data_IF_319198769961
#
_entry.id   IF_319198769961
#
_cell.length_a   1.000
_cell.length_b   1.000
_cell.length_c   1.000
_cell.angle_alpha   90.00
_cell.angle_beta   90.00
_cell.angle_gamma   90.00
#
_symmetry.space_group_name_H-M   'P 1'
#
loop_
_entity.id
_entity.type
_entity.pdbx_description
1 polymer ?
#
# COMPACT_ATOMS: atom_id res chain seq x y z
N UNK A 1 19.14 8.32 -36.90
CA UNK A 1 17.96 8.06 -36.46
C UNK A 1 18.14 8.13 -34.82
N UNK A 2 17.61 8.78 -34.05
CA UNK A 2 17.79 8.69 -32.67
C UNK A 2 17.13 7.57 -31.68
N UNK A 3 17.72 6.61 -31.37
CA UNK A 3 17.54 5.18 -30.39
C UNK A 3 16.15 6.12 -29.42
N UNK A 4 14.96 5.27 -29.61
CA UNK A 4 14.35 5.64 -28.20
C UNK A 4 14.72 5.01 -26.98
N UNK A 5 15.13 5.99 -25.85
CA UNK A 5 15.15 5.87 -24.97
C UNK A 5 14.31 4.52 -23.69
N UNK A 6 13.24 4.95 -24.55
CA UNK A 6 12.30 3.78 -23.74
C UNK A 6 12.17 2.32 -24.81
N UNK A 7 12.98 1.67 -24.31
CA UNK A 7 12.75 0.52 -24.43
C UNK A 7 11.46 -0.38 -24.60
N UNK A 8 10.81 -0.81 -25.46
CA UNK A 8 9.43 -1.37 -25.35
C UNK A 8 8.39 -0.96 -24.14
N UNK A 9 7.29 -0.29 -23.58
CA UNK A 9 6.13 -0.86 -23.12
C UNK A 9 6.07 -2.38 -22.04
N UNK A 10 6.86 -2.46 -21.30
CA UNK A 10 6.66 -3.42 -20.00
C UNK A 10 5.77 -3.12 -19.41
N UNK A 11 4.33 -2.60 -19.72
CA UNK A 11 3.30 -2.16 -18.75
C UNK A 11 2.33 -3.86 -18.46
N UNK A 12 3.20 -4.65 -19.04
CA UNK A 12 2.08 -6.21 -18.55
C UNK A 12 2.80 -6.83 -17.68
N UNK A 13 2.16 -6.04 -16.41
CA UNK A 13 2.57 -7.53 -14.85
C UNK A 13 1.22 -8.08 -14.83
N UNK A 14 1.24 -9.20 -14.34
CA UNK A 14 0.21 -10.38 -14.52
C UNK A 14 -0.59 -9.55 -13.20
N UNK A 15 -0.20 -8.80 -12.67
CA UNK A 15 -0.49 -7.70 -11.03
C UNK A 15 -0.50 -6.60 -11.26
N UNK A 16 -2.07 -6.32 -11.41
CA UNK A 16 -2.61 -5.17 -12.31
C UNK A 16 -2.54 -4.00 -11.74
N UNK A 17 -1.79 -4.24 -10.34
CA UNK A 17 -1.70 -2.98 -9.47
C UNK A 17 -0.38 -1.92 -9.43
N UNK A 18 0.99 -3.24 -9.68
CA UNK A 18 2.29 -3.01 -10.19
C UNK A 18 2.37 -2.56 -10.91
N UNK A 19 1.61 -2.29 -12.56
CA UNK A 19 1.14 -1.63 -13.49
C UNK A 19 1.33 -0.34 -13.33
N UNK A 20 0.13 -0.08 -12.39
CA UNK A 20 -0.46 1.16 -11.87
C UNK A 20 0.42 2.09 -11.28
N UNK A 21 1.28 1.52 -10.62
CA UNK A 21 2.58 2.37 -9.59
C UNK A 21 3.27 2.71 -10.34
N UNK A 22 3.31 1.54 -11.56
CA UNK A 22 4.53 1.64 -12.88
C UNK A 22 4.35 3.41 -13.75
N UNK A 23 2.79 3.07 -13.78
CA UNK A 23 2.10 4.36 -14.66
C UNK A 23 1.97 5.91 -14.06
N UNK A 24 1.94 5.41 -12.55
CA UNK A 24 2.08 7.11 -11.60
C UNK A 24 3.68 7.38 -11.66
N UNK A 25 3.93 6.44 -11.13
CA UNK A 25 5.82 6.76 -11.04
C UNK A 25 6.28 7.68 -12.54
N UNK A 26 6.01 6.93 -13.97
CA UNK A 26 5.99 7.66 -14.90
C UNK A 26 5.65 8.90 -15.24
N UNK A 27 4.16 8.98 -14.70
CA UNK A 27 3.54 10.44 -14.80
C UNK A 27 4.36 11.30 -13.76
N UNK A 28 4.63 11.43 -12.73
CA UNK A 28 5.38 12.45 -11.58
C UNK A 28 7.00 12.49 -12.67
N UNK A 29 7.51 11.42 -13.37
CA UNK A 29 8.92 12.13 -13.97
C UNK A 29 8.19 12.76 -15.27
N UNK A 30 7.16 12.69 -15.64
CA UNK A 30 6.19 13.57 -17.03
C UNK A 30 5.87 14.84 -17.03
N UNK A 31 5.00 15.10 -15.36
CA UNK A 31 4.93 16.32 -15.48
C UNK A 31 5.09 17.38 -15.95
N UNK A 32 6.28 17.63 -15.49
CA UNK A 32 7.06 19.38 -16.03
C UNK A 32 6.83 19.04 -17.64
N UNK A 33 7.27 18.35 -18.27
CA UNK A 33 7.09 17.88 -19.55
C UNK A 33 5.59 18.00 -20.11
N UNK A 34 4.45 17.81 -19.35
CA UNK A 34 3.32 17.14 -19.86
C UNK A 34 2.38 18.99 -20.02
N UNK A 35 2.64 19.45 -18.56
CA UNK A 35 2.35 20.80 -18.53
C UNK A 35 3.29 21.40 -19.66
N UNK A 36 4.18 21.78 -19.69
CA UNK A 36 5.01 22.59 -21.12
C UNK A 36 4.45 22.38 -22.22
N UNK A 37 3.82 21.08 -22.51
CA UNK A 37 3.15 20.76 -24.01
C UNK A 37 1.59 21.15 -24.00
N UNK A 38 1.35 21.35 -22.72
CA UNK A 38 -0.54 22.13 -22.65
C UNK A 38 -0.31 23.35 -23.09
N UNK A 39 0.92 23.67 -22.39
CA UNK A 39 0.27 25.66 -22.43
C UNK A 39 0.67 25.96 -23.93
N UNK A 40 1.40 25.05 -24.49
CA UNK A 40 2.30 25.61 -26.05
C UNK A 40 0.97 25.36 -26.54
N UNK A 41 -0.18 24.58 -26.24
CA UNK A 41 -1.64 24.52 -26.73
C UNK A 41 -2.49 25.32 -26.35
N UNK A 42 -2.13 26.25 -25.52
CA UNK A 42 -3.07 26.98 -24.46
C UNK A 42 -4.37 25.80 -24.00
N UNK A 43 -4.13 25.15 -23.68
CA UNK A 43 -4.82 24.10 -23.07
C UNK A 43 -4.20 23.61 -21.24
N UNK A 44 -3.83 24.83 -20.56
CA UNK A 44 -3.36 24.22 -19.11
C UNK A 44 -3.98 23.63 -18.12
N UNK A 45 -3.96 22.52 -17.83
CA UNK A 45 -4.46 22.15 -16.78
C UNK A 45 -3.73 22.39 -15.35
N UNK A 46 -4.64 23.23 -14.34
CA UNK A 46 -4.12 24.20 -13.11
C UNK A 46 -3.70 23.34 -11.98
N UNK A 47 -4.28 21.84 -11.87
CA UNK A 47 -4.11 20.96 -10.66
C UNK A 47 -2.98 20.33 -11.37
N UNK A 48 -2.14 20.19 -12.26
CA UNK A 48 -0.54 20.20 -12.30
C UNK A 48 0.59 21.26 -12.34
N UNK A 49 0.18 22.36 -11.75
CA UNK A 49 0.43 23.26 -11.55
C UNK A 49 0.85 23.62 -9.66
N UNK A 50 -0.99 22.88 -9.11
CA UNK A 50 -1.38 23.36 -7.84
C UNK A 50 -0.24 22.56 -7.20
N UNK A 51 0.53 23.23 -6.05
CA UNK A 51 1.22 22.44 -5.21
C UNK A 51 0.55 21.67 -4.42
N UNK A 52 -0.72 21.92 -3.74
CA UNK A 52 -1.32 21.04 -2.83
C UNK A 52 -1.37 19.72 -3.28
N UNK A 53 -2.15 20.21 -5.02
CA UNK A 53 -2.46 18.41 -5.46
C UNK A 53 -1.16 17.97 -5.62
N UNK A 54 0.23 18.49 -6.30
CA UNK A 54 1.25 18.24 -6.12
C UNK A 54 1.70 16.63 -4.86
N UNK A 55 1.36 17.77 -3.92
CA UNK A 55 1.64 16.94 -2.64
C UNK A 55 0.86 15.90 -2.59
N UNK A 56 -0.49 16.07 -2.67
CA UNK A 56 -1.38 14.86 -2.59
C UNK A 56 -0.97 13.76 -3.72
N UNK A 57 -0.72 13.72 -4.71
CA UNK A 57 0.00 12.50 -5.70
C UNK A 57 1.34 12.46 -5.38
N UNK A 58 1.95 12.82 -4.73
CA UNK A 58 3.24 12.29 -4.10
C UNK A 58 2.67 11.63 -3.32
N UNK A 59 1.87 11.77 -2.57
CA UNK A 59 1.47 10.89 -1.20
C UNK A 59 0.96 10.11 -1.55
N UNK A 60 -0.23 9.99 -2.45
CA UNK A 60 -0.34 8.58 -3.33
C UNK A 60 0.94 7.94 -3.90
N UNK A 61 1.88 8.33 -4.24
CA UNK A 61 2.46 7.18 -5.18
C UNK A 61 3.35 6.73 -4.05
N UNK A 62 4.03 7.24 -2.82
CA UNK A 62 4.97 6.94 -1.87
C UNK A 62 3.84 5.48 -1.11
N UNK A 63 2.36 5.99 -0.96
CA UNK A 63 1.55 5.03 -0.39
C UNK A 63 1.75 3.59 -1.38
N UNK A 64 1.38 4.15 -2.61
CA UNK A 64 1.23 2.88 -3.78
C UNK A 64 3.02 2.09 -3.90
N UNK A 65 3.85 2.65 -3.79
CA UNK A 65 4.68 2.26 -3.67
C UNK A 65 5.17 1.00 -2.48
N UNK A 66 4.71 1.88 -1.42
CA UNK A 66 4.55 0.55 -0.18
C UNK A 66 3.88 -0.70 -0.51
N UNK A 67 2.58 -0.34 -0.99
CA UNK A 67 1.81 -1.80 -1.12
C UNK A 67 1.95 -2.48 -2.31
N UNK A 68 3.29 -1.82 -3.45
CA UNK A 68 3.83 -2.25 -4.62
C UNK A 68 4.83 -3.83 -3.80
N UNK A 69 5.51 -3.00 -2.40
CA UNK A 69 6.62 -3.53 -1.99
C UNK A 69 5.85 -4.95 -0.99
N UNK A 70 4.66 -4.73 -0.15
CA UNK A 70 3.91 -5.68 0.27
C UNK A 70 3.55 -6.82 -0.63
N UNK A 71 2.93 -6.36 -0.91
CA UNK A 71 2.15 -7.57 -2.43
C UNK A 71 3.31 -8.45 -3.47
N UNK A 72 4.47 -7.63 -3.77
CA UNK A 72 5.54 -9.07 -4.02
C UNK A 72 6.21 -9.27 -3.13
N UNK A 73 6.28 -8.65 -1.84
CA UNK A 73 6.53 -9.75 -0.50
C UNK A 73 5.69 -10.82 -0.44
N UNK A 74 4.57 -10.73 -0.57
CA UNK A 74 3.49 -11.61 -0.32
C UNK A 74 3.48 -12.46 -1.45
N UNK A 75 3.51 -12.26 -2.55
CA UNK A 75 3.97 -13.18 -3.79
C UNK A 75 4.96 -13.64 -4.09
N UNK A 76 6.07 -13.87 -3.45
CA UNK A 76 7.39 -14.62 -3.11
C UNK A 76 6.86 -15.89 -3.30
N UNK A 77 7.72 -16.82 -4.21
CA UNK A 77 7.81 -18.03 -4.24
C UNK A 77 8.42 -18.83 -2.89
N UNK A 78 7.42 -20.06 -2.86
CA UNK A 78 8.09 -21.07 -1.51
C UNK A 78 7.47 -20.09 -0.07
N UNK A 79 6.46 -18.91 -0.12
CA UNK A 79 6.38 -18.51 1.51
C UNK A 79 5.38 -19.29 1.79
N UNK A 80 5.16 -19.67 3.52
CA UNK A 80 4.76 -20.40 4.27
C UNK A 80 3.71 -19.16 4.71
N UNK A 81 2.89 -19.66 5.14
CA UNK A 81 1.50 -18.94 5.94
C UNK A 81 2.26 -17.81 7.14
N UNK A 82 2.85 -18.48 7.76
CA UNK A 82 3.39 -17.78 8.97
C UNK A 82 4.21 -16.27 8.45
N UNK A 83 5.36 -16.46 7.31
CA UNK A 83 5.75 -15.21 6.45
C UNK A 83 5.34 -14.43 6.25
N UNK A 84 3.94 -14.74 5.72
CA UNK A 84 3.03 -13.75 4.74
C UNK A 84 2.33 -13.21 5.93
N UNK A 85 1.68 -13.80 7.29
CA UNK A 85 1.17 -13.48 8.25
C UNK A 85 2.14 -12.46 8.80
N UNK A 86 3.98 -12.87 8.95
CA UNK A 86 4.36 -11.52 9.55
C UNK A 86 4.92 -10.37 8.93
N UNK A 87 4.77 -10.63 7.13
CA UNK A 87 4.11 -9.33 6.69
C UNK A 87 3.46 -8.01 6.63
N UNK A 88 2.35 -9.09 6.83
CA UNK A 88 1.10 -8.13 6.91
C UNK A 88 1.12 -6.88 8.44
N UNK A 89 1.71 -7.84 9.38
CA UNK A 89 1.42 -7.59 10.59
C UNK A 89 2.66 -6.37 10.68
N UNK A 90 3.94 -6.67 9.85
CA UNK A 90 5.06 -5.53 9.53
C UNK A 90 4.45 -4.52 9.01
N UNK A 91 3.70 -4.35 8.08
CA UNK A 91 2.70 -3.54 7.63
C UNK A 91 1.74 -2.79 8.53
N UNK A 92 0.75 -3.51 9.13
CA UNK A 92 0.33 -2.76 10.07
C UNK A 92 0.80 -1.75 10.86
N UNK A 93 1.79 -2.50 11.30
CA UNK A 93 2.69 -1.60 12.23
C UNK A 93 3.05 -0.37 11.94
N UNK A 94 3.89 -0.40 10.68
CA UNK A 94 4.23 0.65 9.99
C UNK A 94 3.14 1.70 9.19
N UNK A 95 1.97 1.13 8.65
CA UNK A 95 0.41 2.69 9.07
C UNK A 95 0.59 2.76 10.38
N UNK A 96 0.41 2.12 11.76
CA UNK A 96 0.31 2.56 13.33
C UNK A 96 1.02 3.57 13.44
N UNK A 97 2.70 3.43 12.61
CA UNK A 97 4.07 4.20 12.87
C UNK A 97 3.79 5.62 12.47
N UNK A 98 3.26 5.52 11.03
CA UNK A 98 2.96 6.70 10.39
C UNK A 98 1.52 7.67 10.34
N UNK A 99 0.78 7.01 11.14
CA UNK A 99 -0.45 7.93 12.01
C UNK A 99 0.01 8.92 13.08
N UNK A 100 1.09 8.47 13.64
CA UNK A 100 1.64 9.19 14.83
C UNK A 100 2.27 10.03 14.19
N UNK A 101 3.55 10.06 13.20
CA UNK A 101 4.37 11.01 12.72
C UNK A 101 3.89 12.02 12.43
N UNK A 102 3.69 13.51 12.84
CA UNK A 102 3.13 14.25 12.73
C UNK A 102 3.89 15.44 11.87
N UNK A 103 3.58 14.82 10.35
CA UNK A 103 3.74 15.49 9.60
C UNK A 103 5.49 15.46 9.23
N UNK A 104 6.54 14.48 9.56
CA UNK A 104 7.52 14.20 9.19
C UNK A 104 7.43 13.12 7.91
N UNK A 105 8.21 13.81 6.72
CA UNK A 105 7.61 13.36 5.82
C UNK A 105 9.17 12.49 5.40
N UNK A 106 9.85 12.10 6.13
CA UNK A 106 10.69 11.22 5.46
C UNK A 106 10.74 9.58 5.04
N UNK A 107 9.75 9.32 5.44
CA UNK A 107 9.27 7.78 4.79
C UNK A 107 8.41 8.02 3.45
N UNK A 108 8.19 9.75 3.50
CA UNK A 108 7.52 9.57 1.76
C UNK A 108 8.50 10.85 1.11
N UNK A 109 9.12 10.00 -0.02
CA UNK A 109 10.45 10.64 -0.34
C UNK A 109 9.77 11.65 -1.25
N UNK A 110 8.83 10.93 -2.37
CA UNK A 110 8.54 11.97 -3.34
C UNK A 110 7.32 12.72 -2.52
N UNK A 111 6.82 13.04 -1.46
CA UNK A 111 5.35 13.94 -1.04
C UNK A 111 6.66 15.39 -0.33
N UNK A 112 7.92 14.63 0.53
CA UNK A 112 8.76 15.55 1.05
C UNK A 112 9.22 16.26 -0.40
N UNK A 113 9.94 15.86 -1.43
CA UNK A 113 10.29 16.47 -2.57
C UNK A 113 9.33 17.43 -3.50
N UNK A 114 7.78 16.88 -3.40
CA UNK A 114 6.96 18.36 -3.17
C UNK A 114 6.90 19.52 -2.62
N UNK A 115 6.90 19.35 -1.08
CA UNK A 115 7.17 19.92 0.02
C UNK A 115 8.18 21.05 -0.14
N UNK A 116 9.69 20.06 -0.39
CA UNK A 116 10.05 20.89 -0.88
C UNK A 116 10.21 22.37 -1.95
N UNK A 117 9.92 21.52 -2.78
CA UNK A 117 9.54 22.53 -4.27
C UNK A 117 8.76 24.07 -3.84
N UNK A 118 7.53 23.83 -2.60
CA UNK A 118 6.51 24.76 -2.38
C UNK A 118 7.26 25.08 -0.80
N UNK A 119 8.14 25.93 -0.31
CA UNK A 119 8.43 25.63 1.14
C UNK A 119 7.42 27.03 1.75
N UNK A 120 6.65 27.73 0.46
CA UNK A 120 6.36 28.80 1.13
C UNK A 120 4.74 28.40 1.98
N UNK A 121 4.16 27.27 1.45
CA UNK A 121 2.98 26.74 1.68
C UNK A 121 3.02 25.68 2.80
N UNK A 122 2.47 25.95 3.87
CA UNK A 122 2.58 25.33 4.88
C UNK A 122 1.73 23.70 4.41
N UNK A 123 2.68 22.74 5.35
CA UNK A 123 2.23 21.16 4.97
C UNK A 123 1.15 20.91 6.14
N UNK A 124 -0.03 20.13 6.13
CA UNK A 124 -1.14 20.04 6.82
C UNK A 124 -0.89 18.48 6.59
N UNK A 125 -0.52 18.01 7.93
CA UNK A 125 -0.51 16.00 7.14
C UNK A 125 -1.84 15.56 7.73
N UNK A 126 -3.24 16.32 8.23
CA UNK A 126 -4.20 15.52 8.72
C UNK A 126 -4.97 14.17 7.85
N UNK A 127 -4.59 15.26 6.60
CA UNK A 127 -5.72 14.81 5.79
C UNK A 127 -5.38 13.20 4.76
N UNK A 128 -3.63 13.20 4.94
CA UNK A 128 -2.77 11.82 4.74
C UNK A 128 -2.82 11.21 5.85
N UNK A 129 -3.01 11.41 7.18
CA UNK A 129 -3.43 10.48 8.11
C UNK A 129 -4.50 10.14 8.28
N UNK A 130 -5.28 10.78 7.52
CA UNK A 130 -6.74 9.85 7.54
C UNK A 130 -6.52 9.17 6.83
N UNK A 131 -6.36 9.34 5.75
CA UNK A 131 -6.08 8.05 4.41
C UNK A 131 -4.87 6.80 5.41
N UNK A 132 -3.90 6.77 6.06
CA UNK A 132 -3.45 6.09 6.52
C UNK A 132 -3.85 5.09 7.62
N UNK A 133 -5.01 5.88 8.23
CA UNK A 133 -5.89 5.14 9.34
C UNK A 133 -7.03 4.32 8.69
N UNK A 134 -7.76 4.96 7.44
CA UNK A 134 -8.63 4.28 6.60
C UNK A 134 -8.20 2.83 5.99
N UNK A 135 -6.74 3.05 5.75
CA UNK A 135 -5.62 2.16 4.95
C UNK A 135 -5.27 0.72 6.08
N UNK A 136 -5.07 1.34 7.47
CA UNK A 136 -5.25 0.37 8.93
C UNK A 136 -5.90 -0.54 8.72
N UNK A 137 -7.29 0.55 9.00
CA UNK A 137 -8.78 -0.13 9.07
C UNK A 137 -9.08 -1.20 8.15
N UNK A 138 -8.75 -0.70 6.73
CA UNK A 138 -9.20 -1.64 5.62
C UNK A 138 -8.18 -3.37 5.92
N UNK A 139 -7.07 -2.77 6.48
CA UNK A 139 -6.09 -3.80 6.45
C UNK A 139 -6.45 -4.78 7.50
N UNK A 140 -6.95 -4.53 8.36
CA UNK A 140 -7.02 -5.14 9.58
C UNK A 140 -8.61 -5.97 9.19
N UNK A 141 -9.93 -5.29 8.68
CA UNK A 141 -10.34 -5.97 8.25
C UNK A 141 -10.77 -7.24 7.46
N UNK A 142 -9.87 -6.82 5.93
CA UNK A 142 -9.44 -7.81 5.30
C UNK A 142 -8.43 -8.73 5.87
N UNK A 143 -7.81 -8.47 6.60
CA UNK A 143 -6.71 -10.21 7.08
C UNK A 143 -7.45 -10.25 8.52
N UNK A 144 -8.67 -10.53 8.87
CA UNK A 144 -9.09 -10.92 10.05
C UNK A 144 -9.41 -12.42 9.92
N UNK A 145 -9.56 -12.90 8.64
CA UNK A 145 -9.70 -14.04 8.91
C UNK A 145 -8.59 -15.00 8.52
N UNK A 146 -7.54 -14.37 8.01
CA UNK A 146 -6.17 -14.80 7.88
C UNK A 146 -5.55 -14.88 8.74
N UNK A 147 -5.72 -14.14 9.85
CA UNK A 147 -4.76 -14.19 11.19
C UNK A 147 -5.75 -15.21 11.92
N UNK A 148 -7.02 -15.35 11.87
CA UNK A 148 -7.38 -16.51 12.33
C UNK A 148 -7.09 -18.16 12.27
N UNK A 149 -6.75 -18.31 10.70
CA UNK A 149 -6.19 -19.12 10.00
C UNK A 149 -5.08 -19.64 10.70
N UNK A 150 -4.26 -18.27 9.94
CA UNK A 150 -2.58 -18.56 10.92
C UNK A 150 -2.56 -19.06 11.95
N UNK A 151 -3.35 -18.65 13.59
CA UNK A 151 -3.47 -18.76 14.65
C UNK A 151 -3.62 -20.47 14.66
N UNK A 152 -4.82 -20.97 13.83
CA UNK A 152 -4.66 -22.76 13.46
C UNK A 152 -3.43 -22.84 13.11
N UNK A 153 -3.23 -22.76 12.50
CA UNK A 153 -1.99 -23.46 11.49
C UNK A 153 -0.52 -23.57 12.59
N UNK A 154 -0.54 -22.69 13.05
CA UNK A 154 0.87 -22.25 13.94
C UNK A 154 -0.08 -22.81 15.32
N UNK A 155 -1.01 -23.66 15.58
CA UNK A 155 -1.36 -24.51 16.95
C UNK A 155 -0.99 -25.86 16.31
N UNK A 156 -1.47 -26.29 15.27
CA UNK A 156 -0.94 -27.43 14.75
C UNK A 156 0.65 -27.74 14.73
N UNK A 157 1.50 -26.76 14.48
CA UNK A 157 2.94 -26.53 14.46
C UNK A 157 3.01 -27.00 15.92
N UNK A 158 2.47 -26.21 16.80
CA UNK A 158 3.05 -25.82 18.33
C UNK A 158 1.45 -26.08 18.86
N UNK A 159 1.21 -27.02 19.90
CA UNK A 159 -0.30 -27.51 20.29
C UNK A 159 0.24 -27.40 21.21
N UNK A 160 0.94 -26.70 22.16
CA UNK A 160 0.96 -26.04 23.79
C UNK A 160 0.94 -25.01 24.02
N UNK A 161 0.79 -24.09 22.69
CA UNK A 161 0.97 -22.65 22.77
C UNK A 161 -0.30 -22.17 23.73
N UNK A 162 0.12 -20.87 24.18
CA UNK A 162 -0.90 -20.40 24.56
C UNK A 162 -1.56 -19.95 24.35
N UNK A 163 -3.03 -19.93 24.46
CA UNK A 163 -4.06 -19.72 23.23
C UNK A 163 -5.63 -19.12 24.38
N UNK A 164 -6.47 -18.82 23.77
CA UNK A 164 -7.68 -19.08 24.39
C UNK A 164 -8.10 -19.99 23.71
N UNK A 165 -8.68 -20.68 24.49
CA UNK A 165 -9.72 -22.31 24.14
C UNK A 165 -10.95 -21.71 23.48
N UNK A 166 -11.52 -20.78 23.93
CA UNK A 166 -12.87 -20.74 23.51
C UNK A 166 -13.37 -19.51 22.47
N UNK A 167 -11.90 -18.91 22.22
CA UNK A 167 -11.51 -18.37 21.17
C UNK A 167 -11.41 -19.16 19.69
N UNK A 168 -11.01 -19.83 20.14
CA UNK A 168 -9.92 -20.79 19.03
C UNK A 168 -10.95 -21.76 18.69
N UNK A 169 -11.75 -22.59 19.54
CA UNK A 169 -12.84 -23.28 19.27
C UNK A 169 -13.80 -22.84 18.61
N UNK A 170 -14.26 -21.76 18.50
CA UNK A 170 -15.05 -20.75 17.89
C UNK A 170 -14.68 -20.70 16.41
N UNK A 171 -13.41 -20.09 16.24
CA UNK A 171 -12.88 -19.27 15.15
C UNK A 171 -12.50 -21.15 14.17
N UNK A 172 -11.97 -22.06 14.54
CA UNK A 172 -12.11 -23.69 13.97
C UNK A 172 -13.41 -23.99 13.50
N UNK A 173 -14.49 -24.19 14.21
CA UNK A 173 -15.58 -24.15 14.23
C UNK A 173 -16.30 -23.57 13.11
N UNK A 174 -16.10 -22.14 12.75
CA UNK A 174 -16.32 -21.49 11.85
C UNK A 174 -16.05 -21.50 10.48
N UNK A 175 -14.90 -22.29 10.41
CA UNK A 175 -13.78 -22.43 9.24
C UNK A 175 -13.58 -23.60 8.89
N UNK A 176 -13.65 -24.64 9.87
CA UNK A 176 -13.89 -25.98 9.44
C UNK A 176 -14.82 -26.84 10.13
N UNK A 177 -15.66 -26.60 10.55
CA UNK A 177 -17.11 -26.96 11.20
C UNK A 177 -17.82 -26.93 9.77
N UNK A 178 -17.78 -28.01 9.02
CA UNK A 178 -18.93 -28.26 8.20
C UNK A 178 -20.26 -28.79 8.36
N UNK A 179 -21.52 -28.51 7.69
CA UNK A 179 -22.42 -29.08 8.15
C UNK A 179 -22.49 -30.84 8.60
N UNK A 180 -22.20 -31.33 9.58
CA UNK A 180 -22.73 -32.93 9.81
C UNK A 180 -24.18 -32.62 9.93
N UNK A 181 -24.64 -33.31 8.62
CA UNK A 181 -26.20 -33.16 8.85
C UNK A 181 -26.05 -34.38 9.67
N UNK A 182 -27.38 -34.20 10.46
CA UNK A 182 -27.56 -35.93 11.69
C UNK A 182 -28.13 -37.19 11.10
N UNK A 183 -27.24 -37.98 10.91
CA UNK A 183 -27.23 -39.34 10.88
C UNK A 183 -28.71 -39.80 11.52
#
# INVERSE_FOLDING_TARGET
MKDCQYGELLLYSEVRWLSRGGVLKRLNDMISAIVRFLKQRDEPIPELENSIWLRDFGFLLDITEQLNELNLQLHARDKELEEMTSDIKAFLKKLEFWEKIDGDTRHFPVLSEKISQSPLEPYDSKYHVEIVSNLEDNFKNLFKDFNEIATMAQFVVSPFMGIDIQQFATSVTHHFGGDIAPT
#
